data_IF_521701205921
#
_entry.id   IF_521701205921
#
_cell.length_a   1.000
_cell.length_b   1.000
_cell.length_c   1.000
_cell.angle_alpha   90.00
_cell.angle_beta   90.00
_cell.angle_gamma   90.00
#
_symmetry.space_group_name_H-M   'P 1'
#
loop_
_entity.id
_entity.type
_entity.pdbx_description
1 polymer ?
#
# COMPACT_ATOMS: atom_id res chain seq x y z
N UNK A 1 -2.67 -1.66 24.06
CA UNK A 1 -1.58 -2.39 22.73
C UNK A 1 -2.08 -2.55 21.34
N UNK A 2 -2.87 -3.10 21.53
CA UNK A 2 -3.64 -4.11 20.60
C UNK A 2 -4.61 -2.98 19.66
N UNK A 3 -5.23 -2.28 20.41
CA UNK A 3 -6.28 -1.13 19.71
C UNK A 3 -5.17 0.13 19.26
N UNK A 4 -3.82 -0.05 19.45
CA UNK A 4 -2.99 0.90 19.16
C UNK A 4 -2.09 0.68 17.47
N UNK A 5 -2.08 -0.99 17.91
CA UNK A 5 -1.22 -1.15 16.95
C UNK A 5 -2.28 -1.45 15.31
N UNK A 6 -3.41 -1.58 15.39
CA UNK A 6 -4.74 -1.68 14.68
C UNK A 6 -4.97 -0.58 14.19
N UNK A 7 -5.24 0.92 15.10
CA UNK A 7 -5.36 2.08 14.48
C UNK A 7 -3.51 2.18 13.40
N UNK A 8 -2.26 2.02 13.79
CA UNK A 8 -1.79 2.07 13.48
C UNK A 8 -1.43 1.51 11.82
N UNK A 9 -2.11 0.02 12.02
CA UNK A 9 -1.66 -0.50 10.58
C UNK A 9 -3.30 -0.16 9.77
N UNK A 10 -4.06 0.18 10.02
CA UNK A 10 -5.33 1.19 9.44
C UNK A 10 -4.25 2.65 8.64
N UNK A 11 -3.49 3.58 9.56
CA UNK A 11 -3.29 4.66 9.13
C UNK A 11 -2.10 3.89 8.14
N UNK A 12 -1.45 2.81 7.71
CA UNK A 12 -0.26 2.72 7.21
C UNK A 12 -1.26 2.47 5.84
N UNK A 13 -2.24 1.26 5.60
CA UNK A 13 -2.57 0.54 4.72
C UNK A 13 -3.22 2.02 4.01
N UNK A 14 -3.93 3.14 4.66
CA UNK A 14 -4.32 4.28 4.51
C UNK A 14 -3.76 4.98 3.82
N UNK A 15 -2.50 5.20 3.89
CA UNK A 15 -1.42 5.64 3.55
C UNK A 15 -1.19 5.28 1.60
N UNK A 16 -0.83 4.16 1.83
CA UNK A 16 -0.63 2.74 0.68
C UNK A 16 -1.69 3.02 -0.34
N UNK A 17 -2.75 3.24 -0.02
CA UNK A 17 -3.86 3.51 -1.16
C UNK A 17 -3.78 4.94 -1.94
N UNK A 18 -3.77 5.83 -0.86
CA UNK A 18 -3.47 7.42 -0.87
C UNK A 18 -2.30 7.67 -1.82
N UNK A 19 -1.04 7.07 -1.64
CA UNK A 19 -0.39 6.87 -3.07
C UNK A 19 -0.72 6.08 -4.28
N UNK A 20 -1.37 4.80 -4.01
CA UNK A 20 -1.46 4.89 -5.17
C UNK A 20 -2.28 5.01 -6.21
N UNK A 21 -3.49 5.61 -5.54
CA UNK A 21 -4.68 6.52 -5.76
C UNK A 21 -3.89 7.66 -6.76
N UNK A 22 -2.98 8.56 -5.88
CA UNK A 22 -2.28 9.89 -6.49
C UNK A 22 -1.24 9.25 -7.52
N UNK A 23 -0.52 8.23 -7.87
CA UNK A 23 0.27 7.24 -8.52
C UNK A 23 -0.08 7.16 -10.15
N UNK A 24 -2.01 6.63 -9.97
CA UNK A 24 -2.35 6.01 -10.76
C UNK A 24 -3.25 7.20 -11.57
N UNK A 25 -3.73 7.89 -10.94
CA UNK A 25 -5.25 9.10 -11.49
C UNK A 25 -4.05 10.47 -12.04
N UNK A 26 -3.05 10.62 -10.81
CA UNK A 26 -3.07 11.91 -10.84
C UNK A 26 -1.49 12.08 -12.22
N UNK A 27 -0.67 11.26 -11.45
CA UNK A 27 0.68 11.06 -12.24
C UNK A 27 1.31 12.05 -12.08
N UNK A 28 1.11 12.90 -10.92
CA UNK A 28 2.03 13.98 -10.43
C UNK A 28 2.80 13.44 -9.00
N UNK A 29 2.00 12.35 -9.09
CA UNK A 29 3.55 11.78 -7.62
C UNK A 29 4.43 11.63 -7.91
N UNK A 30 5.62 12.18 -7.33
CA UNK A 30 7.14 11.52 -7.62
C UNK A 30 7.83 10.94 -6.15
N UNK A 31 7.39 9.90 -5.89
CA UNK A 31 7.65 9.13 -4.68
C UNK A 31 9.34 8.47 -4.93
N UNK A 32 9.75 8.98 -4.28
CA UNK A 32 11.53 8.71 -3.89
C UNK A 32 12.21 7.38 -3.15
N UNK A 33 13.23 6.64 -4.07
CA UNK A 33 13.27 5.23 -3.53
C UNK A 33 13.25 4.80 -1.90
N UNK A 34 14.06 6.22 -0.90
CA UNK A 34 14.05 6.34 0.55
C UNK A 34 12.86 6.13 0.83
N UNK A 35 11.32 6.55 0.44
CA UNK A 35 9.88 6.33 0.79
C UNK A 35 9.86 5.24 0.56
N UNK A 36 10.16 4.47 -0.40
CA UNK A 36 9.56 3.54 -1.17
C UNK A 36 10.27 2.34 0.21
N UNK A 37 11.84 2.57 0.23
CA UNK A 37 11.94 2.29 1.34
C UNK A 37 11.52 1.64 2.55
N UNK A 38 11.47 3.04 3.82
CA UNK A 38 10.69 3.30 4.40
C UNK A 38 9.40 2.45 4.43
N UNK A 39 8.42 2.98 3.80
CA UNK A 39 6.94 1.83 3.58
C UNK A 39 7.20 0.32 3.44
N UNK A 40 7.85 0.23 2.65
CA UNK A 40 8.28 -1.66 2.57
C UNK A 40 8.41 -2.26 3.98
N UNK A 41 9.35 -1.54 4.62
CA UNK A 41 10.22 -2.01 5.89
C UNK A 41 8.74 -2.03 7.02
N UNK A 42 8.17 -0.49 6.95
CA UNK A 42 7.16 -0.60 8.00
C UNK A 42 5.91 -1.97 7.59
N UNK A 43 5.52 -1.97 6.77
CA UNK A 43 4.34 -3.30 5.73
C UNK A 43 5.40 -4.25 6.72
N UNK A 44 6.15 -4.52 6.32
CA UNK A 44 6.84 -5.83 6.49
C UNK A 44 7.29 -5.77 7.79
N UNK A 45 7.48 -5.00 8.68
CA UNK A 45 7.44 -5.22 10.19
C UNK A 45 5.97 -5.25 10.48
N UNK A 46 4.89 -4.72 10.23
CA UNK A 46 3.96 -5.04 10.83
C UNK A 46 3.43 -6.44 10.35
N UNK A 47 4.00 -6.99 8.97
CA UNK A 47 3.33 -8.36 8.91
C UNK A 47 3.91 -9.42 10.03
N UNK A 48 4.80 -8.92 10.34
CA UNK A 48 5.83 -10.33 11.07
C UNK A 48 5.37 -9.94 12.45
N UNK A 49 4.42 -8.84 12.91
CA UNK A 49 4.26 -8.92 14.62
C UNK A 49 3.19 -9.64 14.88
N UNK A 50 2.81 -10.58 15.33
CA UNK A 50 2.11 -11.93 16.03
C UNK A 50 0.87 -10.81 15.92
N UNK A 51 -0.34 -10.53 15.47
CA UNK A 51 -1.89 -10.26 16.14
C UNK A 51 -2.50 -10.94 15.90
N UNK A 52 -3.59 -11.02 16.39
CA UNK A 52 -4.96 -11.84 16.69
C UNK A 52 -5.76 -11.10 15.15
N UNK A 53 -5.47 -10.10 14.41
CA UNK A 53 -6.28 -9.84 13.71
C UNK A 53 -5.10 -8.80 12.94
N UNK A 54 -4.24 -8.76 12.01
CA UNK A 54 -3.60 -8.49 10.78
C UNK A 54 -4.63 -7.54 10.16
N UNK A 55 -4.34 -6.43 9.77
CA UNK A 55 -4.69 -5.63 9.10
C UNK A 55 -3.76 -5.22 7.50
N UNK A 56 -2.55 -5.57 8.26
CA UNK A 56 -1.58 -5.40 6.97
C UNK A 56 -1.45 -7.15 6.21
N UNK A 57 -1.95 -7.34 5.59
CA UNK A 57 -2.08 -8.65 4.66
C UNK A 57 -1.43 -9.12 3.50
N UNK A 58 -1.02 -9.83 2.96
CA UNK A 58 -0.37 -10.35 1.39
C UNK A 58 -0.40 -9.10 0.39
N UNK A 59 -2.12 -8.26 0.47
CA UNK A 59 -2.33 -7.64 -0.56
C UNK A 59 -1.39 -6.28 -0.28
N UNK A 60 -1.44 -5.86 0.98
CA UNK A 60 -0.48 -4.69 1.10
C UNK A 60 0.83 -4.90 0.56
N UNK A 61 1.57 -5.95 1.04
CA UNK A 61 2.78 -5.99 0.31
C UNK A 61 2.90 -6.59 -0.88
N UNK A 62 2.06 -6.78 -1.50
CA UNK A 62 1.53 -6.78 -3.06
C UNK A 62 1.56 -5.11 -3.70
N UNK A 63 1.01 -4.54 -3.04
CA UNK A 63 0.32 -3.28 -3.32
C UNK A 63 1.59 -2.04 -3.18
N UNK A 64 2.63 -2.52 -1.98
CA UNK A 64 4.06 -1.49 -1.80
C UNK A 64 4.73 -2.24 -2.95
N UNK A 65 4.92 -3.10 -3.80
CA UNK A 65 5.63 -3.85 -4.53
C UNK A 65 5.33 -3.52 -5.84
N UNK A 66 3.64 -3.07 -6.19
CA UNK A 66 3.41 -2.30 -7.73
C UNK A 66 3.70 -0.93 -7.53
N UNK A 67 3.68 -0.18 -6.21
CA UNK A 67 3.61 1.14 -6.16
C UNK A 67 4.95 1.44 -6.45
N UNK A 68 6.41 0.37 -5.91
CA UNK A 68 7.71 0.55 -6.75
C UNK A 68 7.85 0.10 -7.95
N UNK A 69 6.98 -0.34 -8.36
CA UNK A 69 7.65 -1.09 -9.97
C UNK A 69 7.05 0.29 -11.28
N UNK A 70 5.73 0.67 -10.11
CA UNK A 70 5.55 2.08 -11.17
C UNK A 70 6.24 2.93 -10.90
N UNK A 71 7.05 3.66 -9.76
CA UNK A 71 8.19 4.44 -9.72
C UNK A 71 9.20 4.45 -10.69
N UNK A 72 9.55 3.16 -10.34
CA UNK A 72 10.93 2.69 -11.09
C UNK A 72 10.30 2.82 -13.28
N UNK A 73 9.58 2.06 -13.38
CA UNK A 73 9.22 2.29 -15.01
C UNK A 73 9.03 3.81 -15.12
N UNK A 74 8.38 5.04 -14.68
CA UNK A 74 8.54 5.90 -15.00
C UNK A 74 9.76 6.44 -14.87
N UNK A 75 10.48 6.37 -13.71
CA UNK A 75 12.10 6.59 -13.95
C UNK A 75 13.15 6.45 -15.08
N UNK A 76 12.75 5.01 -15.39
CA UNK A 76 13.28 4.35 -16.50
C UNK A 76 13.00 4.61 -18.06
N UNK A 77 11.26 5.61 -18.01
CA UNK A 77 10.72 5.47 -19.17
C UNK A 77 10.47 4.45 -19.90
N UNK A 78 9.99 3.09 -19.20
CA UNK A 78 9.58 2.04 -19.49
C UNK A 78 8.18 1.88 -19.29
N UNK A 79 7.55 1.73 -20.43
CA UNK A 79 5.84 2.47 -20.59
C UNK A 79 5.09 0.53 -20.68
N UNK A 80 5.89 0.11 -21.14
CA UNK A 80 5.35 -1.80 -20.74
C UNK A 80 5.31 -1.95 -19.24
N UNK A 81 6.64 -1.60 -18.42
CA UNK A 81 6.54 -1.58 -16.93
C UNK A 81 5.29 -0.68 -16.47
N UNK A 82 5.40 0.06 -16.83
CA UNK A 82 4.40 1.37 -16.35
C UNK A 82 2.87 0.58 -16.48
N UNK A 83 2.66 0.28 -17.58
CA UNK A 83 1.15 -0.43 -18.23
C UNK A 83 1.01 -1.41 -17.38
N UNK A 84 2.00 -2.07 -17.38
CA UNK A 84 1.73 -3.66 -16.38
C UNK A 84 0.98 -2.99 -14.52
N UNK A 85 2.27 -1.89 -14.11
CA UNK A 85 2.22 -1.93 -13.03
C UNK A 85 0.96 -1.20 -12.56
N UNK A 86 0.69 -0.28 -13.50
CA UNK A 86 -0.88 0.52 -13.29
C UNK A 86 -1.86 -0.31 -13.10
N UNK A 87 -2.25 -1.52 -14.14
CA UNK A 87 -2.79 -2.81 -14.11
C UNK A 87 -3.39 -3.60 -13.18
N UNK A 88 -1.64 -3.71 -12.57
CA UNK A 88 -2.18 -4.82 -11.34
C UNK A 88 -2.33 -3.52 -9.77
N UNK A 89 -2.32 -2.62 -10.09
CA UNK A 89 -2.11 -1.40 -8.77
C UNK A 89 -3.88 -1.13 -8.60
N UNK A 90 -4.50 -1.19 -9.59
CA UNK A 90 -5.85 -0.82 -10.33
C UNK A 90 -6.63 -1.75 -9.71
N UNK A 91 -6.32 -3.00 -9.59
CA UNK A 91 -6.36 -4.47 -8.88
C UNK A 91 -6.17 -4.45 -7.23
N UNK A 92 -5.14 -4.05 -6.85
CA UNK A 92 -4.47 -4.49 -5.87
C UNK A 92 -5.21 -3.07 -5.02
N UNK A 93 -5.01 -2.00 -5.27
CA UNK A 93 -5.94 -1.20 -4.35
C UNK A 93 -7.55 -1.29 -3.98
N UNK A 94 -8.33 -2.15 -4.75
CA UNK A 94 -9.73 -2.73 -4.19
C UNK A 94 -9.38 -3.46 -3.39
N UNK A 95 -8.90 -4.21 -3.27
CA UNK A 95 -8.57 -5.46 -2.16
C UNK A 95 -8.15 -4.69 -0.77
N UNK A 96 -7.17 -4.16 -0.76
CA UNK A 96 -6.72 -3.16 0.26
C UNK A 96 -7.58 -1.72 0.49
N UNK A 97 -8.75 -1.65 -0.34
CA UNK A 97 -10.01 -0.66 0.48
C UNK A 97 -11.10 -1.22 0.78
N UNK A 98 -11.36 -2.94 0.56
CA UNK A 98 -11.98 -3.54 1.39
C UNK A 98 -11.57 -3.79 2.76
N UNK A 99 -10.07 -4.20 2.68
CA UNK A 99 -9.44 -4.82 4.06
C UNK A 99 -9.47 -3.58 4.87
N UNK A 100 -9.36 -2.39 4.45
CA UNK A 100 -9.26 -1.31 5.21
C UNK A 100 -10.49 -0.19 5.50
N UNK A 101 -11.42 -0.84 4.87
CA UNK A 101 -12.86 -0.56 5.06
C UNK A 101 -13.59 -1.53 6.37
N UNK A 102 -12.98 -2.81 6.10
CA UNK A 102 -13.50 -4.31 7.13
C UNK A 102 -12.83 -3.50 8.92
N UNK A 103 -11.48 -3.33 8.30
CA UNK A 103 -10.77 -2.77 9.41
C UNK A 103 -11.37 -1.74 10.59
N UNK A 104 -11.62 -0.41 9.74
CA UNK A 104 -12.71 1.11 10.24
C UNK A 104 -13.93 0.33 10.84
N UNK A 105 -14.35 -0.99 10.44
CA UNK A 105 -15.57 -0.78 10.68
C UNK A 105 -15.69 -1.70 12.22
N UNK A 106 -14.55 -2.52 12.23
CA UNK A 106 -14.38 -3.19 13.55
C UNK A 106 -14.06 -2.40 14.38
N UNK A 107 -12.98 -1.71 14.35
CA UNK A 107 -12.38 -0.49 15.10
C UNK A 107 -13.67 0.66 15.66
N UNK A 108 -14.62 0.44 15.18
CA UNK A 108 -15.40 1.30 15.50
C UNK A 108 -16.90 0.85 16.41
N UNK A 109 -16.56 -0.33 16.59
CA UNK A 109 -17.62 -1.36 17.16
C UNK A 109 -16.59 -1.89 18.79
#
# INVERSE_FOLDING_TARGET
MEAEAVRSDIALLDRLCLIADNLVETRRLQIGDAAIRTLRDEVQMRRFTPAEENVIGYEATCLIECIAALAFARTDQNKEGEERAVMYLNVLRQFCRLDLNAARRRAAQ
#
